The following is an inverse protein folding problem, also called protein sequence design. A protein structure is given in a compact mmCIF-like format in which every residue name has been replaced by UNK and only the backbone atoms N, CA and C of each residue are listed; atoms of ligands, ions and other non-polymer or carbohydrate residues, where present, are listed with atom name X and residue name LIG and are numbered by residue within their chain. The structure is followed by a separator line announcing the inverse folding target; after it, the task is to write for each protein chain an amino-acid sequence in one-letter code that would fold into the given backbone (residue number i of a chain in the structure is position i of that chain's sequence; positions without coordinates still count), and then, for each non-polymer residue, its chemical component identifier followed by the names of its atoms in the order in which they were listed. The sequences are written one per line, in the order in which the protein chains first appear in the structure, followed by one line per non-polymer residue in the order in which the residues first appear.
data_IF_948166959567
#
_entry.id   IF_948166959567
#
_cell.length_a   1.000
_cell.length_b   1.000
_cell.length_c   1.000
_cell.angle_alpha   90.00
_cell.angle_beta   90.00
_cell.angle_gamma   90.00
#
_symmetry.space_group_name_H-M   'P 1'
#
loop_
_entity.id
_entity.type
_entity.pdbx_description
1 polymer ?
#
# COMPACT_ATOMS: atom_id res chain seq x y z
N UNK A 1 -19.60 7.81 0.46
CA UNK A 1 -18.56 7.39 0.23
C UNK A 1 -18.84 5.67 0.98
N UNK A 2 -18.53 4.80 -0.01
CA UNK A 2 -18.27 3.91 0.34
C UNK A 2 -17.37 3.24 1.30
N UNK A 3 -17.46 2.18 2.27
CA UNK A 3 -16.82 1.76 3.34
C UNK A 3 -16.01 -0.01 2.90
N UNK A 4 -15.13 0.37 2.24
CA UNK A 4 -14.13 -1.08 2.76
C UNK A 4 -14.04 -1.44 3.64
N UNK A 5 -14.10 -3.04 3.59
CA UNK A 5 -12.23 -3.51 4.69
C UNK A 5 -11.23 -4.26 4.38
N UNK A 6 -10.40 -3.94 5.06
CA UNK A 6 -9.50 -4.63 3.87
C UNK A 6 -9.05 -6.06 4.34
N UNK A 7 -10.18 -6.22 5.38
CA UNK A 7 -9.46 -8.04 5.85
C UNK A 7 -10.72 -8.75 4.92
N UNK A 8 -12.07 -8.32 4.40
CA UNK A 8 -12.42 -8.93 3.77
C UNK A 8 -12.15 -8.80 2.25
N UNK A 9 -11.88 -7.57 1.45
CA UNK A 9 -11.26 -7.65 0.20
C UNK A 9 -9.63 -8.54 0.40
N UNK A 10 -9.38 -8.80 1.52
CA UNK A 10 -7.82 -9.57 1.77
C UNK A 10 -8.10 -10.88 1.61
N UNK A 11 -8.87 -11.33 2.47
CA UNK A 11 -9.99 -12.96 2.04
C UNK A 11 -9.91 -12.99 0.65
N UNK A 12 -10.67 -12.22 -0.22
CA UNK A 12 -11.58 -12.32 -1.42
C UNK A 12 -9.88 -12.41 -2.28
N UNK A 13 -8.96 -11.74 -1.96
CA UNK A 13 -7.95 -12.14 -2.80
C UNK A 13 -7.18 -13.37 -2.42
N UNK A 14 -6.89 -13.95 -1.19
CA UNK A 14 -6.22 -15.10 -0.65
C UNK A 14 -7.35 -15.76 -1.42
N UNK A 15 -8.59 -15.95 -1.46
CA UNK A 15 -9.13 -17.03 -1.95
C UNK A 15 -8.70 -17.20 -3.42
N UNK A 16 -8.71 -15.86 -4.39
CA UNK A 16 -8.56 -15.77 -5.76
C UNK A 16 -6.78 -16.50 -5.98
N UNK A 17 -6.30 -16.21 -5.17
CA UNK A 17 -5.41 -16.72 -5.25
C UNK A 17 -5.16 -18.42 -5.06
N UNK A 18 -5.09 -19.30 -3.78
CA UNK A 18 -5.89 -20.18 -3.53
C UNK A 18 -6.48 -20.87 -5.03
N UNK A 19 -7.79 -20.18 -5.53
CA UNK A 19 -7.72 -21.01 -6.37
C UNK A 19 -7.16 -20.95 -7.42
N UNK A 20 -6.39 -19.95 -7.85
CA UNK A 20 -5.16 -19.79 -9.45
C UNK A 20 -4.35 -20.84 -9.28
N UNK A 21 -3.65 -21.01 -7.84
CA UNK A 21 -2.23 -21.84 -7.67
C UNK A 21 -3.36 -22.94 -7.65
N UNK A 22 -4.38 -24.10 -6.95
CA UNK A 22 -5.04 -25.06 -6.95
C UNK A 22 -5.11 -25.67 -8.77
N UNK A 23 -5.68 -24.53 -9.24
CA UNK A 23 -5.31 -24.73 -10.68
C UNK A 23 -4.49 -25.18 -11.71
N UNK A 24 -3.23 -24.87 -11.18
CA UNK A 24 -1.87 -24.60 -11.82
C UNK A 24 -1.38 -26.05 -11.12
N UNK A 25 -1.61 -26.50 -10.25
CA UNK A 25 -1.53 -27.68 -9.24
C UNK A 25 -1.87 -28.84 -9.84
N UNK A 26 -3.45 -28.71 -10.77
CA UNK A 26 -4.29 -30.19 -10.79
C UNK A 26 -5.10 -30.74 -9.85
N UNK A 27 -4.63 -29.95 -8.14
CA UNK A 27 -5.90 -30.19 -7.26
C UNK A 27 -5.96 -29.21 -5.93
N UNK A 28 -6.47 -29.36 -5.29
CA UNK A 28 -6.90 -28.46 -4.34
C UNK A 28 -5.76 -28.21 -3.18
N UNK A 29 -5.16 -27.02 -3.12
CA UNK A 29 -3.54 -26.91 -2.26
C UNK A 29 -4.32 -25.98 -0.87
N UNK A 30 -5.77 -26.61 -1.05
CA UNK A 30 -6.34 -26.01 0.36
C UNK A 30 -5.62 -24.79 1.01
N UNK A 31 -5.63 -24.99 2.63
CA UNK A 31 -5.01 -23.77 3.66
C UNK A 31 -3.67 -23.21 3.34
N UNK A 32 -3.40 -24.28 2.48
CA UNK A 32 -1.25 -24.20 2.01
C UNK A 32 -1.54 -22.81 1.09
N UNK A 33 -1.89 -22.99 0.03
CA UNK A 33 -1.84 -21.91 -0.75
C UNK A 33 -2.19 -19.98 -0.27
N UNK A 34 -3.28 -20.27 1.21
CA UNK A 34 -3.66 -18.97 1.89
C UNK A 34 -2.70 -18.88 2.25
N UNK A 35 -1.73 -19.75 3.71
CA UNK A 35 -1.03 -19.20 3.84
C UNK A 35 0.34 -18.93 3.40
N UNK A 36 1.03 -19.32 1.91
CA UNK A 36 1.93 -18.74 1.12
C UNK A 36 1.24 -17.27 0.12
N UNK A 37 0.11 -17.19 0.33
CA UNK A 37 -0.58 -15.59 0.09
C UNK A 37 0.00 -14.77 1.14
N UNK A 38 -0.54 -15.43 2.59
CA UNK A 38 -0.43 -14.07 3.49
C UNK A 38 1.35 -13.85 4.06
N UNK A 39 2.16 -15.38 3.48
CA UNK A 39 3.33 -15.19 3.88
C UNK A 39 4.05 -13.71 2.74
N UNK A 40 3.62 -14.19 1.59
CA UNK A 40 4.46 -13.35 0.50
C UNK A 40 3.72 -11.96 0.09
N UNK A 41 2.37 -12.26 0.21
CA UNK A 41 1.75 -11.01 -0.34
C UNK A 41 0.89 -10.28 0.01
N UNK A 42 0.54 -10.65 1.91
CA UNK A 42 -0.03 -9.60 2.79
C UNK A 42 0.26 -8.15 2.81
N UNK A 43 1.81 -7.95 3.33
CA UNK A 43 2.41 -6.61 3.03
C UNK A 43 2.05 -5.68 1.88
N UNK A 44 2.78 -6.44 0.54
CA UNK A 44 2.53 -5.20 -0.51
C UNK A 44 1.12 -5.19 -0.57
N UNK A 45 0.13 -6.40 -0.42
CA UNK A 45 -1.43 -5.81 -0.36
C UNK A 45 -2.08 -4.95 0.19
N UNK A 46 -1.55 -5.08 1.56
CA UNK A 46 -1.84 -4.10 2.52
C UNK A 46 -1.14 -2.73 2.23
N UNK A 47 0.04 -2.29 1.69
CA UNK A 47 1.06 -0.95 1.55
C UNK A 47 -0.21 -0.52 0.36
N UNK A 48 -0.80 -1.04 -0.31
CA UNK A 48 -1.31 -1.12 -1.93
C UNK A 48 -2.61 -0.09 -1.23
N UNK A 49 -3.63 -0.80 -0.34
CA UNK A 49 -4.62 -0.09 0.06
C UNK A 49 -4.68 0.79 1.12
N UNK A 50 -3.13 1.20 1.90
CA UNK A 50 -2.80 2.28 2.62
C UNK A 50 -2.89 3.49 1.84
N UNK A 51 -2.22 3.03 0.47
CA UNK A 51 -1.89 4.19 -0.34
C UNK A 51 -3.17 4.58 -0.73
N UNK A 52 -4.33 3.96 -1.27
CA UNK A 52 -5.36 4.19 -1.78
C UNK A 52 -6.06 5.21 -1.05
N UNK A 53 -6.15 4.81 0.71
CA UNK A 53 -6.77 5.11 1.52
C UNK A 53 -5.86 6.91 1.63
N UNK A 54 -4.81 7.29 2.06
CA UNK A 54 -4.11 8.37 1.93
C UNK A 54 -4.05 9.55 0.95
N UNK A 55 -4.53 8.59 -0.18
CA UNK A 55 -4.74 9.57 -1.80
C UNK A 55 -6.24 9.59 -1.53
N UNK A 56 -6.91 8.99 -0.75
CA UNK A 56 -8.68 9.50 -0.60
C UNK A 56 -9.52 9.13 -1.79
N UNK A 57 -8.79 7.63 -2.57
CA UNK A 57 -9.41 7.02 -3.28
C UNK A 57 -10.51 6.07 -2.76
N UNK A 58 -10.15 5.31 -1.51
CA UNK A 58 -11.00 4.36 -0.80
C UNK A 58 -11.19 4.43 0.30
N UNK A 59 -11.71 4.33 1.34
CA UNK A 59 -11.81 4.24 2.46
C UNK A 59 -11.74 2.90 3.08
N UNK A 60 -10.95 2.72 3.70
CA UNK A 60 -10.69 1.11 4.19
C UNK A 60 -10.77 1.47 6.16
N UNK A 61 -11.56 0.57 6.45
CA UNK A 61 -12.62 0.84 7.81
C UNK A 61 -11.14 0.53 8.93
N UNK A 62 -10.51 -0.49 8.52
CA UNK A 62 -8.84 -0.99 9.42
C UNK A 62 -8.13 0.45 9.77
N UNK A 63 -7.63 1.05 8.68
CA UNK A 63 -6.62 2.35 8.48
C UNK A 63 -7.57 3.96 9.32
N UNK A 64 -6.78 4.61 9.55
CA UNK A 64 -6.83 5.54 10.20
C UNK A 64 -7.86 6.55 9.71
N UNK A 65 -9.09 7.01 10.32
CA UNK A 65 -10.18 7.61 9.36
C UNK A 65 -9.33 9.37 9.19
N UNK A 66 -8.58 9.69 9.94
CA UNK A 66 -7.56 10.59 9.94
C UNK A 66 -6.60 10.83 8.87
N UNK A 67 -6.26 9.46 8.69
CA UNK A 67 -5.39 9.87 7.46
C UNK A 67 -5.62 9.67 5.98
N UNK A 68 -7.64 9.43 5.77
CA UNK A 68 -7.80 9.47 4.88
C UNK A 68 -7.88 10.70 3.78
N UNK A 69 -7.41 10.57 2.58
CA UNK A 69 -6.75 12.25 1.85
C UNK A 69 -5.59 12.77 1.99
N UNK A 70 -4.77 12.30 3.44
CA UNK A 70 -3.82 12.95 4.02
C UNK A 70 -3.02 13.50 3.29
N UNK A 71 -2.35 13.02 1.96
CA UNK A 71 -1.47 13.26 1.19
C UNK A 71 -1.67 14.24 -0.09
N UNK A 72 -3.42 13.83 -0.33
CA UNK A 72 -3.74 15.28 -1.58
C UNK A 72 -3.92 16.55 -0.71
N UNK A 73 -4.36 16.61 0.83
CA UNK A 73 -4.47 17.49 1.91
C UNK A 73 -2.94 18.31 2.72
N UNK A 74 -1.88 17.46 2.25
CA UNK A 74 -0.77 18.14 2.92
C UNK A 74 -0.11 18.33 2.03
N UNK A 75 -0.06 17.87 0.32
CA UNK A 75 0.87 18.07 -0.71
C UNK A 75 -0.28 18.51 -2.01
N UNK A 76 -1.27 19.12 -1.25
CA UNK A 76 -1.99 20.18 -2.13
C UNK A 76 -1.26 20.57 -3.76
N UNK A 77 -0.41 22.03 -2.80
CA UNK A 77 0.37 22.27 -4.18
C UNK A 77 1.41 21.64 -4.46
N UNK A 78 1.51 20.55 -4.28
CA UNK A 78 2.50 19.03 -4.89
C UNK A 78 1.75 18.27 -5.61
N UNK A 79 0.13 18.45 -5.84
CA UNK A 79 -0.19 17.09 -6.57
C UNK A 79 0.28 16.30 -7.69
N UNK A 80 1.07 16.96 -8.50
CA UNK A 80 1.81 16.37 -9.70
C UNK A 80 2.55 15.71 -9.20
N UNK A 81 3.30 16.07 -8.59
CA UNK A 81 4.83 15.72 -8.26
C UNK A 81 4.54 14.26 -7.48
N UNK A 82 3.64 14.38 -6.05
CA UNK A 82 3.08 13.37 -5.53
C UNK A 82 2.21 12.08 -6.18
N UNK A 83 1.89 12.45 -7.37
CA UNK A 83 1.14 11.68 -8.17
C UNK A 83 2.62 10.60 -8.90
N UNK A 84 3.27 11.16 -9.27
CA UNK A 84 4.73 10.60 -9.94
C UNK A 84 4.84 9.90 -9.01
N UNK A 85 5.55 10.83 -7.84
CA UNK A 85 5.82 9.77 -6.72
C UNK A 85 5.47 8.28 -6.22
N UNK A 86 4.16 8.43 -6.21
CA UNK A 86 3.32 7.65 -6.24
C UNK A 86 3.23 6.34 -7.15
N UNK A 87 2.84 6.89 -8.49
CA UNK A 87 3.60 6.01 -9.26
C UNK A 87 4.50 5.23 -9.66
N UNK A 88 5.86 5.46 -9.68
CA UNK A 88 7.11 5.36 -9.13
C UNK A 88 7.35 3.97 -8.01
N UNK A 89 6.43 4.17 -6.95
CA UNK A 89 6.34 3.35 -5.77
C UNK A 89 5.68 2.31 -6.34
N UNK A 90 4.47 2.49 -6.91
CA UNK A 90 3.57 1.54 -7.09
C UNK A 90 4.28 0.47 -8.48
N UNK A 91 5.03 1.13 -9.14
CA UNK A 91 6.21 -0.04 -10.12
C UNK A 91 6.92 -0.77 -9.43
N UNK A 92 7.12 -0.64 -8.24
CA UNK A 92 7.82 -1.02 -7.22
C UNK A 92 9.60 -0.74 -7.09
N UNK A 93 9.44 1.17 -7.51
CA UNK A 93 10.52 1.46 -7.51
C UNK A 93 10.91 2.02 -5.80
N UNK A 94 12.33 2.15 -5.79
CA UNK A 94 12.28 2.57 -3.97
C UNK A 94 12.66 3.67 -4.06
N UNK A 95 12.39 4.03 -2.52
CA UNK A 95 12.87 5.99 -2.46
C UNK A 95 14.53 6.56 -3.52
N UNK A 96 15.26 5.25 -3.37
CA UNK A 96 16.25 5.80 -3.88
C UNK A 96 16.44 5.93 -5.09
N UNK A 97 15.80 5.28 -6.25
CA UNK A 97 15.67 5.23 -7.28
C UNK A 97 14.21 6.69 -7.83
N UNK A 98 13.55 7.06 -7.23
CA UNK A 98 12.89 8.78 -6.77
C UNK A 98 13.85 9.58 -6.52
N UNK A 99 14.54 8.97 -5.70
CA UNK A 99 15.30 10.33 -5.54
C UNK A 99 16.41 10.66 -6.71
N UNK A 100 17.48 9.49 -7.14
CA UNK A 100 17.83 9.80 -8.96
C UNK A 100 17.35 10.22 -9.80
N UNK A 101 15.90 9.86 -9.98
CA UNK A 101 14.70 10.32 -10.85
C UNK A 101 14.47 12.03 -10.35
N UNK A 102 14.10 12.11 -9.23
CA UNK A 102 14.46 13.74 -9.18
C UNK A 102 15.48 14.38 -9.73
N UNK A 103 16.60 13.86 -9.10
CA UNK A 103 18.02 14.87 -9.33
C UNK A 103 18.05 14.69 -10.69
N UNK A 104 17.92 13.44 -11.54
CA UNK A 104 17.60 13.61 -13.26
C UNK A 104 17.10 14.30 -13.76
N UNK A 105 16.06 14.70 -13.24
CA UNK A 105 14.76 15.33 -14.17
C UNK A 105 15.41 17.00 -13.39
N UNK A 106 16.11 17.45 -12.75
CA UNK A 106 15.90 18.73 -11.75
C UNK A 106 15.00 18.91 -11.23
N UNK A 107 14.04 17.99 -10.78
CA UNK A 107 13.12 18.09 -9.20
C UNK A 107 13.31 18.84 -7.89
N UNK A 108 12.76 19.84 -7.81
CA UNK A 108 13.43 20.34 -6.17
C UNK A 108 13.09 18.91 -5.09
N UNK A 109 14.24 18.86 -4.54
CA UNK A 109 14.65 17.62 -3.82
C UNK A 109 13.90 17.78 -2.28
N UNK A 110 13.33 19.28 -2.03
CA UNK A 110 12.67 19.40 -0.52
C UNK A 110 11.39 18.52 -0.34
N UNK A 111 10.37 19.07 -1.46
CA UNK A 111 9.35 18.34 -1.32
C UNK A 111 9.25 16.94 -1.71
N UNK A 112 9.60 16.38 -2.48
CA UNK A 112 10.32 15.21 -2.72
C UNK A 112 10.40 14.08 -1.54
N UNK A 113 11.96 14.90 -0.58
CA UNK A 113 11.76 14.05 0.59
C UNK A 113 10.80 14.40 1.67
N UNK A 114 9.57 15.36 1.61
CA UNK A 114 8.83 15.33 2.65
C UNK A 114 7.79 14.80 2.51
N UNK A 115 7.52 14.56 0.98
CA UNK A 115 6.27 13.23 0.81
C UNK A 115 7.46 12.12 1.00
N UNK A 116 8.58 11.61 0.71
CA UNK A 116 9.08 10.25 1.24
C UNK A 116 9.01 10.24 2.77
N UNK A 117 9.33 11.00 3.20
CA UNK A 117 9.23 10.64 4.69
C UNK A 117 8.06 10.29 5.15
N UNK A 118 6.49 11.85 4.57
CA UNK A 118 4.93 11.02 5.54
C UNK A 118 4.69 9.88 4.68
N UNK A 119 5.18 9.28 3.69
CA UNK A 119 5.12 7.90 3.17
C UNK A 119 5.78 6.88 4.33
N UNK A 120 7.05 7.10 4.68
CA UNK A 120 7.71 6.26 5.26
C UNK A 120 7.00 6.45 7.26
N UNK A 121 6.96 7.21 7.63
CA UNK A 121 6.46 7.65 8.59
C UNK A 121 4.65 6.66 9.15
N UNK A 122 4.15 7.23 8.00
CA UNK A 122 3.13 6.21 7.80
C UNK A 122 3.08 4.96 7.61
N UNK A 123 3.87 4.30 6.73
CA UNK A 123 4.09 2.97 6.66
C UNK A 123 5.40 2.17 7.72
N UNK A 124 5.49 2.35 8.83
CA UNK A 124 6.02 2.16 10.03
C UNK A 124 4.61 2.22 11.09
N UNK A 125 3.84 3.04 11.10
CA UNK A 125 2.72 3.25 11.61
C UNK A 125 1.98 1.87 11.41
N UNK A 126 1.47 1.59 10.09
CA UNK A 126 0.53 0.53 9.34
C UNK A 126 1.17 -0.80 10.06
N UNK A 127 2.21 -0.99 9.90
CA UNK A 127 3.10 -2.07 10.60
C UNK A 127 3.01 -2.44 11.82
N UNK A 128 3.14 -1.37 12.79
CA UNK A 128 2.80 -1.70 14.50
C UNK A 128 1.40 -1.95 14.54
N UNK A 129 0.20 -1.47 13.76
CA UNK A 129 -0.71 -1.92 13.96
C UNK A 129 -1.39 -2.60 13.64
N UNK A 130 -0.89 -3.34 12.12
CA UNK A 130 -1.03 -4.88 12.01
C UNK A 130 -0.61 -6.06 13.18
N UNK A 131 0.79 -5.74 13.24
CA UNK A 131 1.22 -6.56 14.40
C UNK A 131 0.53 -6.84 15.86
N UNK A 132 -0.22 -5.81 16.22
CA UNK A 132 -0.85 -5.50 17.51
C UNK A 132 -2.23 -6.82 17.30
N UNK A 133 -3.06 -6.12 16.21
CA UNK A 133 -4.35 -6.73 15.84
C UNK A 133 -3.81 -8.63 15.70
N UNK A 134 -2.61 -8.89 15.00
CA UNK A 134 -2.28 -10.45 15.13
C UNK A 134 -1.45 -11.05 16.48
N UNK A 135 -1.78 -10.13 17.38
CA UNK A 135 -1.43 -11.13 18.76
C UNK A 135 -2.63 -10.79 19.73
N UNK A 136 -3.79 -10.66 19.17
CA UNK A 136 -5.03 -10.92 19.87
C UNK A 136 -5.89 -12.01 19.36
#
# INVERSE_FOLDING_TARGET
MEKSSVYVDGDEEALRFKWIESEKAGCDLGEVAIRKWVQCHWWGYLRARWLEHLQGKRFWVELDRGDFGLLQRKFHENTVLLDRILDRLKSGQENLDIINWAMDWNIPMDPVVQILEALDINSRRLAHRFEEINKS
#
